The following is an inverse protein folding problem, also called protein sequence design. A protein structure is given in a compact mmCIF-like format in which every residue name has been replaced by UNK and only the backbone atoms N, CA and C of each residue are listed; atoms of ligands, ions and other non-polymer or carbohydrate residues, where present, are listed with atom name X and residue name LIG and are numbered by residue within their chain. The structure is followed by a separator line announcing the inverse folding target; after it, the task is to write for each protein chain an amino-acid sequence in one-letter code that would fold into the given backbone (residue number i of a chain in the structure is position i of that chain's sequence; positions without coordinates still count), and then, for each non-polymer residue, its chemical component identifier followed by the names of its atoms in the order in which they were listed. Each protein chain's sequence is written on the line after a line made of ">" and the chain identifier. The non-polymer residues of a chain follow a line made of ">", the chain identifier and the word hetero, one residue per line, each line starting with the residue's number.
data_IF_024467016423
#
_entry.id   IF_024467016423
#
_cell.length_a   1.000
_cell.length_b   1.000
_cell.length_c   1.000
_cell.angle_alpha   90.00
_cell.angle_beta   90.00
_cell.angle_gamma   90.00
#
_symmetry.space_group_name_H-M   'P 1'
#
loop_
_entity.id
_entity.type
_entity.pdbx_description
1 polymer ?
#
# COMPACT_ATOMS: atom_id res chain seq x y z
N UNK A 1 18.89 -10.29 -9.45
CA UNK A 1 19.49 -9.26 -9.79
C UNK A 1 20.66 -9.09 -11.29
N UNK A 2 20.94 -7.96 -11.69
CA UNK A 2 21.00 -7.83 -13.10
C UNK A 2 22.39 -7.48 -13.31
N UNK A 3 23.34 -8.09 -14.17
CA UNK A 3 24.39 -8.00 -14.46
C UNK A 3 24.56 -6.37 -14.73
N UNK A 4 26.11 -6.13 -14.97
CA UNK A 4 26.32 -4.68 -15.15
C UNK A 4 26.90 -4.83 -16.40
N UNK A 5 26.98 -5.83 -17.06
CA UNK A 5 27.33 -6.40 -18.53
C UNK A 5 25.85 -5.90 -19.14
N UNK A 6 24.85 -5.98 -19.00
CA UNK A 6 23.16 -5.29 -19.45
C UNK A 6 23.68 -3.88 -19.27
N UNK A 7 24.00 -3.07 -18.08
CA UNK A 7 23.64 -1.89 -18.15
C UNK A 7 24.39 -0.89 -19.49
N UNK A 8 25.66 -1.92 -19.04
CA UNK A 8 26.76 -1.27 -21.06
C UNK A 8 25.74 -0.84 -22.05
N UNK A 9 25.37 -2.33 -22.37
CA UNK A 9 23.82 -2.56 -23.66
C UNK A 9 22.94 -1.57 -23.64
N UNK A 10 22.06 -1.17 -22.52
CA UNK A 10 21.55 -0.19 -21.92
C UNK A 10 21.55 0.98 -22.80
N UNK A 11 23.32 1.31 -22.17
CA UNK A 11 23.38 2.84 -22.09
C UNK A 11 24.13 3.18 -23.65
N UNK A 12 24.38 1.71 -24.44
CA UNK A 12 24.71 2.00 -26.23
C UNK A 12 23.25 2.57 -27.24
N UNK A 13 22.07 1.93 -26.42
CA UNK A 13 20.99 1.67 -27.17
C UNK A 13 21.03 3.69 -27.17
N UNK A 14 20.29 3.51 -28.88
CA UNK A 14 19.87 5.20 -29.33
C UNK A 14 18.93 5.34 -28.22
N UNK A 15 18.80 7.02 -28.16
CA UNK A 15 17.71 7.38 -27.16
C UNK A 15 17.67 7.56 -25.90
N UNK A 16 18.83 6.64 -24.97
CA UNK A 16 19.35 6.50 -23.91
C UNK A 16 20.55 7.69 -23.24
N UNK A 17 19.85 8.60 -22.42
CA UNK A 17 20.62 9.79 -22.18
C UNK A 17 21.99 9.11 -20.97
N UNK A 18 21.39 8.51 -20.14
CA UNK A 18 21.89 8.19 -18.95
C UNK A 18 21.30 6.87 -18.37
N UNK A 19 22.39 5.81 -17.65
CA UNK A 19 21.58 4.64 -17.42
C UNK A 19 22.63 4.71 -15.95
N UNK A 20 21.44 4.27 -14.36
CA UNK A 20 22.57 4.45 -13.30
C UNK A 20 22.21 3.37 -12.19
N UNK A 21 23.33 2.09 -12.20
CA UNK A 21 23.02 1.28 -11.94
C UNK A 21 22.64 0.83 -10.32
N UNK A 22 21.56 0.65 -9.83
CA UNK A 22 21.04 0.97 -8.10
C UNK A 22 20.56 -0.75 -7.82
N UNK A 23 21.92 -0.52 -6.54
CA UNK A 23 21.41 -1.59 -5.34
C UNK A 23 20.87 -1.26 -4.60
N UNK A 24 19.33 -2.31 -4.37
CA UNK A 24 18.70 -2.04 -2.90
C UNK A 24 18.32 -3.01 -2.17
N UNK A 25 18.36 -3.17 -0.87
CA UNK A 25 18.56 -3.83 0.02
C UNK A 25 18.26 -3.49 1.35
N UNK A 26 17.25 -4.56 2.02
CA UNK A 26 17.16 -4.36 3.34
C UNK A 26 18.11 -5.14 4.36
N UNK A 27 18.61 -4.53 5.08
CA UNK A 27 20.35 -5.19 5.86
C UNK A 27 19.25 -5.15 7.37
N UNK A 28 20.22 -5.73 8.54
CA UNK A 28 19.99 -6.33 9.73
C UNK A 28 20.82 -5.15 10.68
N UNK A 29 20.43 -4.71 11.48
CA UNK A 29 21.30 -3.52 12.52
C UNK A 29 21.22 -4.04 13.95
N UNK A 30 22.04 -3.78 14.81
CA UNK A 30 21.97 -4.50 16.32
C UNK A 30 20.87 -3.20 16.71
N UNK A 31 20.53 -1.87 16.69
CA UNK A 31 19.62 -1.59 16.67
C UNK A 31 18.44 -0.99 15.98
N UNK A 32 18.51 -1.27 14.91
CA UNK A 32 17.88 -1.16 14.04
C UNK A 32 17.54 -2.71 12.94
N UNK A 33 16.13 -3.41 13.11
CA UNK A 33 16.25 -4.54 12.34
C UNK A 33 15.96 -4.95 11.16
N UNK A 34 15.37 -3.80 10.68
CA UNK A 34 15.04 -3.27 9.38
C UNK A 34 15.58 -1.62 8.81
N UNK A 35 16.66 -1.59 8.18
CA UNK A 35 17.08 -0.30 7.22
C UNK A 35 17.15 -0.91 5.62
N UNK A 36 16.86 0.18 5.27
CA UNK A 36 16.62 0.16 3.43
C UNK A 36 18.24 0.56 3.37
N UNK A 37 18.91 -0.16 2.38
CA UNK A 37 20.01 0.51 2.04
C UNK A 37 20.01 0.32 0.23
N UNK A 38 20.45 2.11 0.05
CA UNK A 38 20.62 2.42 -1.72
C UNK A 38 22.09 2.15 -1.83
N UNK A 39 22.49 1.73 -3.01
CA UNK A 39 23.67 1.66 -3.55
C UNK A 39 24.26 2.49 -4.90
N UNK A 40 24.38 3.29 -5.09
CA UNK A 40 24.81 4.67 -6.13
C UNK A 40 25.97 5.00 -6.43
N UNK A 41 26.23 4.65 -7.49
CA UNK A 41 27.68 5.23 -8.03
C UNK A 41 27.89 7.15 -7.67
N UNK A 42 28.88 7.47 -7.29
CA UNK A 42 28.80 8.97 -6.17
C UNK A 42 28.90 9.79 -7.55
N UNK A 43 28.76 9.38 -8.32
CA UNK A 43 29.02 10.49 -9.91
C UNK A 43 27.95 10.40 -10.62
N UNK A 44 26.74 9.78 -9.79
CA UNK A 44 25.83 9.45 -11.00
C UNK A 44 24.42 10.48 -10.78
N UNK A 45 23.59 11.12 -11.72
CA UNK A 45 22.82 12.08 -11.71
C UNK A 45 22.06 11.08 -10.95
N UNK A 46 21.62 9.49 -10.68
CA UNK A 46 20.63 9.45 -9.75
C UNK A 46 20.38 9.74 -8.07
N UNK A 47 22.05 9.92 -7.82
CA UNK A 47 21.83 10.01 -6.58
C UNK A 47 21.98 11.88 -6.22
N UNK A 48 21.40 12.65 -7.34
CA UNK A 48 21.16 13.92 -6.96
C UNK A 48 19.67 14.04 -6.63
N UNK A 49 19.03 12.92 -6.51
CA UNK A 49 17.74 13.00 -5.83
C UNK A 49 17.52 12.96 -3.83
N UNK A 50 18.61 12.71 -3.89
CA UNK A 50 18.73 13.29 -2.06
C UNK A 50 19.38 14.11 -1.81
N UNK A 51 18.26 15.14 -1.91
CA UNK A 51 19.09 16.75 -1.64
C UNK A 51 19.67 16.67 0.18
N UNK A 52 20.90 16.75 -0.48
CA UNK A 52 21.59 16.90 1.39
C UNK A 52 21.29 18.21 2.14
N UNK A 53 21.18 18.00 3.02
CA UNK A 53 20.50 19.12 4.09
C UNK A 53 21.43 19.44 5.46
N UNK A 54 22.30 18.49 5.51
CA UNK A 54 23.14 18.66 6.42
C UNK A 54 24.70 17.73 6.01
N UNK A 55 25.90 18.30 6.23
CA UNK A 55 27.22 17.50 5.80
C UNK A 55 26.96 17.28 3.95
N UNK A 56 27.72 16.30 3.82
CA UNK A 56 27.69 16.70 2.44
C UNK A 56 27.40 15.35 2.21
N UNK A 57 27.35 15.00 0.50
CA UNK A 57 27.23 13.97 -0.69
C UNK A 57 28.62 12.65 -0.25
N UNK A 58 28.66 11.94 -0.93
CA UNK A 58 29.19 10.58 -1.13
C UNK A 58 30.18 10.66 -1.70
N UNK A 59 31.47 10.43 -1.33
CA UNK A 59 33.00 10.76 -1.87
C UNK A 59 33.58 8.86 -2.66
N UNK A 60 33.78 8.71 -1.17
CA UNK A 60 34.10 7.28 -1.55
C UNK A 60 33.81 6.33 -0.99
N UNK A 61 33.92 5.12 -1.03
CA UNK A 61 33.68 3.64 -0.22
C UNK A 61 33.66 3.95 0.97
N UNK A 62 32.83 3.20 2.15
CA UNK A 62 32.48 3.23 3.73
C UNK A 62 32.46 4.49 4.10
N UNK A 63 31.38 5.54 3.16
CA UNK A 63 30.20 6.76 3.63
C UNK A 63 29.03 6.37 3.25
N UNK A 64 28.48 7.22 4.14
CA UNK A 64 27.13 6.55 4.01
C UNK A 64 26.23 8.30 4.48
N UNK A 65 25.28 8.47 3.66
CA UNK A 65 24.39 9.56 3.59
C UNK A 65 22.92 8.60 4.68
N UNK A 66 22.52 9.35 4.87
CA UNK A 66 21.09 8.88 6.21
C UNK A 66 20.12 9.63 5.80
N UNK A 67 19.05 9.20 5.95
CA UNK A 67 17.83 10.23 6.05
C UNK A 67 17.45 10.76 7.59
N UNK A 68 16.68 11.81 7.26
CA UNK A 68 16.29 12.00 8.73
C UNK A 68 15.91 11.23 9.81
N UNK A 69 15.24 10.83 9.64
CA UNK A 69 14.54 9.88 10.47
C UNK A 69 15.47 8.52 10.55
N UNK A 70 16.48 7.86 9.64
CA UNK A 70 17.29 7.10 9.93
C UNK A 70 18.42 7.69 11.02
N UNK A 71 18.46 8.99 11.01
CA UNK A 71 19.84 9.83 11.63
C UNK A 71 18.76 9.56 13.60
N UNK A 72 17.81 9.83 13.59
CA UNK A 72 17.27 10.12 14.49
C UNK A 72 17.07 8.72 15.30
N UNK A 73 16.78 7.45 14.53
CA UNK A 73 16.31 6.54 15.26
C UNK A 73 17.82 5.31 15.27
N UNK A 74 18.89 6.20 14.92
CA UNK A 74 20.39 5.51 14.93
C UNK A 74 20.95 6.36 16.69
N UNK A 75 20.04 7.67 16.75
CA UNK A 75 20.95 8.79 17.62
C UNK A 75 22.32 8.79 17.45
N UNK A 76 22.77 8.73 16.32
CA UNK A 76 24.17 9.53 15.51
C UNK A 76 23.59 10.41 15.16
N UNK A 77 25.11 11.12 14.90
CA UNK A 77 25.59 12.65 14.22
C UNK A 77 26.44 12.28 12.69
N UNK A 78 26.69 13.13 11.59
CA UNK A 78 27.06 13.60 11.05
C UNK A 78 29.23 13.03 11.49
N UNK A 79 29.80 12.43 11.13
CA UNK A 79 30.91 12.19 11.20
C UNK A 79 30.66 10.77 12.27
N UNK A 80 29.88 10.20 13.15
CA UNK A 80 29.70 9.03 13.43
C UNK A 80 29.94 7.77 12.14
N UNK A 81 30.44 6.70 13.19
CA UNK A 81 31.00 5.70 12.35
C UNK A 81 29.77 4.35 13.06
N UNK A 82 29.12 3.98 12.07
CA UNK A 82 27.68 2.98 12.15
C UNK A 82 28.41 1.20 11.45
N UNK A 83 28.03 0.32 11.91
CA UNK A 83 28.08 -1.07 12.10
C UNK A 83 26.80 -1.31 11.31
N UNK A 84 27.17 -1.80 9.64
CA UNK A 84 25.73 -2.51 9.24
C UNK A 84 26.58 -3.89 8.84
N UNK A 85 25.97 -4.90 8.84
CA UNK A 85 26.19 -6.41 8.70
C UNK A 85 27.80 -6.50 8.64
N UNK A 86 28.03 -5.98 10.02
CA UNK A 86 29.84 -5.96 10.17
C UNK A 86 30.73 -5.13 9.67
N UNK A 87 30.06 -4.39 8.76
CA UNK A 87 30.57 -3.45 7.81
C UNK A 87 30.51 -2.04 8.94
N UNK A 88 32.27 -1.29 8.85
CA UNK A 88 31.92 -0.03 9.34
C UNK A 88 31.31 1.30 8.03
N UNK A 89 30.71 2.12 8.44
CA UNK A 89 30.07 3.49 7.47
C UNK A 89 30.23 4.61 8.44
N UNK A 90 30.97 5.52 7.88
CA UNK A 90 31.29 7.35 8.64
C UNK A 90 29.45 7.64 8.16
N UNK A 91 29.19 8.21 8.65
CA UNK A 91 27.45 9.20 8.20
C UNK A 91 28.42 10.13 7.69
N UNK A 92 28.44 10.90 6.49
CA UNK A 92 28.89 11.90 6.09
C UNK A 92 27.61 13.08 5.46
N UNK A 93 26.56 12.72 5.94
CA UNK A 93 25.85 13.59 5.72
C UNK A 93 23.82 12.70 5.71
N UNK A 94 23.01 14.22 5.86
CA UNK A 94 21.74 13.64 5.52
C UNK A 94 21.00 14.58 4.89
N UNK A 95 20.27 14.05 4.58
CA UNK A 95 19.07 14.09 3.40
C UNK A 95 17.68 14.05 3.60
N UNK A 96 17.01 14.74 2.77
CA UNK A 96 15.55 14.63 2.55
C UNK A 96 15.01 14.94 1.36
N UNK A 97 14.33 13.64 1.47
CA UNK A 97 13.18 14.05 -0.19
C UNK A 97 11.60 14.22 0.13
N UNK A 98 11.60 14.05 1.28
CA UNK A 98 9.96 14.17 1.34
C UNK A 98 8.88 12.77 1.26
N UNK A 99 9.47 11.96 0.81
CA UNK A 99 9.50 10.66 0.80
C UNK A 99 9.88 9.54 1.99
N UNK A 100 8.38 9.20 2.69
CA UNK A 100 8.75 8.47 3.87
C UNK A 100 9.73 7.40 4.09
N UNK A 101 9.70 6.41 3.52
CA UNK A 101 10.46 5.17 2.90
C UNK A 101 11.62 5.74 3.08
N UNK A 102 12.34 6.82 2.24
CA UNK A 102 13.29 6.88 1.90
C UNK A 102 13.93 7.91 2.75
N UNK A 103 13.11 8.53 3.47
CA UNK A 103 13.74 9.16 4.53
C UNK A 103 14.02 8.43 6.02
N UNK A 104 13.91 7.06 5.54
CA UNK A 104 13.90 5.66 6.46
C UNK A 104 15.01 5.35 6.04
N UNK A 105 15.92 5.72 5.33
CA UNK A 105 16.71 4.67 4.34
C UNK A 105 18.06 5.20 4.27
N UNK A 106 19.33 4.65 3.85
CA UNK A 106 20.66 4.97 3.99
C UNK A 106 21.07 4.68 2.81
N UNK A 107 22.20 5.66 2.58
CA UNK A 107 22.32 5.99 0.72
C UNK A 107 23.81 5.43 1.08
N UNK A 108 24.75 4.66 0.48
CA UNK A 108 25.98 4.14 0.28
C UNK A 108 26.76 4.09 -1.21
N UNK A 109 27.92 3.97 -1.35
CA UNK A 109 28.60 3.91 -2.82
C UNK A 109 27.68 2.20 -3.12
N UNK A 110 27.69 2.38 -4.51
CA UNK A 110 27.10 1.47 -5.18
C UNK A 110 28.00 0.07 -4.91
N UNK A 111 29.75 0.17 -4.88
CA UNK A 111 30.39 -0.67 -4.27
C UNK A 111 30.06 -1.59 -3.08
N UNK A 112 30.00 -0.19 -2.08
CA UNK A 112 29.57 -1.30 -0.82
C UNK A 112 27.80 -1.44 -0.61
N UNK A 113 27.06 -1.26 -1.61
CA UNK A 113 25.74 -1.62 -1.52
C UNK A 113 25.83 -3.51 -2.32
N UNK A 114 26.96 -3.29 -3.50
CA UNK A 114 27.22 -4.77 -3.87
C UNK A 114 27.43 -5.66 -3.02
N UNK A 115 29.10 -5.13 -2.07
CA UNK A 115 29.49 -6.17 -1.18
C UNK A 115 28.59 -6.36 0.11
N UNK A 116 27.24 -5.29 0.54
CA UNK A 116 26.82 -6.01 1.76
C UNK A 116 25.28 -6.33 1.40
N UNK A 117 25.45 -6.95 0.01
CA UNK A 117 24.22 -7.76 -0.54
C UNK A 117 24.88 -9.19 -0.91
N UNK A 118 26.41 -9.48 -1.07
CA UNK A 118 27.13 -10.64 -1.60
C UNK A 118 27.18 -10.52 -3.12
N UNK A 119 26.88 -9.70 -3.93
CA UNK A 119 26.46 -9.72 -5.58
C UNK A 119 27.37 -8.81 -6.12
N UNK A 120 28.99 -9.17 -6.48
CA UNK A 120 29.62 -8.06 -6.96
C UNK A 120 28.88 -7.72 -8.17
N UNK A 121 29.61 -6.96 -8.89
CA UNK A 121 29.17 -6.30 -10.22
C UNK A 121 27.58 -6.89 -10.81
N UNK A 122 26.99 -6.93 -9.61
CA UNK A 122 25.18 -6.70 -10.26
C UNK A 122 24.56 -5.88 -9.50
N UNK A 123 23.07 -5.58 -9.83
CA UNK A 123 22.77 -4.40 -9.53
C UNK A 123 21.43 -4.97 -9.28
N UNK A 124 20.80 -4.62 -8.40
CA UNK A 124 18.95 -4.17 -8.38
C UNK A 124 17.98 -4.46 -9.35
N UNK A 125 18.70 -2.68 -9.82
CA UNK A 125 17.96 -2.30 -11.16
C UNK A 125 18.37 -1.17 -11.75
N UNK A 126 18.41 -0.67 -13.21
CA UNK A 126 19.12 0.45 -13.51
C UNK A 126 17.86 1.38 -13.59
N UNK A 127 18.15 2.53 -13.10
CA UNK A 127 17.36 4.01 -13.44
C UNK A 127 18.07 4.43 -15.27
N UNK A 128 17.01 4.45 -16.05
CA UNK A 128 17.51 4.89 -17.32
C UNK A 128 16.81 6.28 -17.53
N UNK A 129 17.72 7.37 -18.52
CA UNK A 129 17.57 8.61 -17.83
C UNK A 129 17.14 8.57 -19.98
N UNK A 130 16.36 9.15 -20.34
CA UNK A 130 16.10 8.97 -22.18
C UNK A 130 15.82 10.38 -21.89
N UNK A 131 16.79 10.85 -24.05
CA UNK A 131 16.82 12.03 -24.16
C UNK A 131 15.40 12.88 -24.31
N UNK A 132 14.62 11.86 -24.51
CA UNK A 132 13.10 12.60 -25.28
C UNK A 132 11.71 11.60 -24.46
N UNK A 133 11.13 12.53 -23.19
CA UNK A 133 10.11 11.79 -22.51
C UNK A 133 9.25 11.13 -23.07
N UNK A 134 8.82 11.96 -24.70
CA UNK A 134 7.89 11.20 -25.45
C UNK A 134 7.97 10.36 -26.24
N UNK A 135 9.51 8.98 -25.81
CA UNK A 135 9.66 8.43 -26.33
C UNK A 135 10.04 7.38 -26.06
N UNK A 136 9.54 7.39 -24.25
CA UNK A 136 9.89 6.88 -23.22
C UNK A 136 9.06 5.17 -23.41
N UNK A 137 8.07 5.80 -23.44
CA UNK A 137 7.14 4.23 -24.27
C UNK A 137 7.87 3.11 -24.74
N UNK A 138 8.23 3.48 -26.03
CA UNK A 138 8.49 3.02 -27.95
C UNK A 138 10.42 2.56 -26.71
N UNK A 139 11.14 3.24 -26.85
CA UNK A 139 12.13 2.89 -26.10
C UNK A 139 12.17 1.54 -24.96
N UNK A 140 11.21 1.86 -23.90
CA UNK A 140 10.88 0.33 -22.99
C UNK A 140 10.46 -0.56 -23.50
N UNK A 141 9.45 -0.91 -24.83
CA UNK A 141 9.23 -1.83 -25.37
C UNK A 141 10.15 -2.26 -26.35
N UNK A 142 10.76 -1.60 -26.65
CA UNK A 142 12.31 -2.32 -27.53
C UNK A 142 13.61 -2.72 -26.51
N UNK A 143 13.75 -1.90 -25.55
CA UNK A 143 14.53 -2.83 -24.52
C UNK A 143 13.94 -3.73 -23.73
N UNK A 144 12.74 -4.01 -23.53
CA UNK A 144 12.14 -5.34 -23.25
C UNK A 144 12.33 -6.69 -24.61
N UNK A 145 11.76 -5.95 -25.62
CA UNK A 145 12.42 -7.45 -26.59
C UNK A 145 13.52 -7.46 -26.92
N UNK A 146 14.97 -6.77 -26.35
CA UNK A 146 15.69 -6.71 -26.54
C UNK A 146 16.95 -7.88 -25.58
N UNK A 147 16.28 -7.68 -24.16
CA UNK A 147 15.88 -8.57 -22.73
C UNK A 147 15.29 -8.87 -22.52
N UNK A 148 14.64 -9.92 -22.97
CA UNK A 148 13.28 -10.59 -22.49
C UNK A 148 13.56 -11.21 -20.80
N UNK A 149 14.59 -11.37 -20.24
CA UNK A 149 15.34 -11.60 -18.79
C UNK A 149 15.23 -11.00 -17.62
N UNK A 150 14.91 -9.21 -18.59
CA UNK A 150 14.53 -8.23 -17.22
C UNK A 150 13.00 -7.38 -17.32
N UNK A 151 12.60 -7.28 -16.63
CA UNK A 151 11.31 -6.22 -16.04
C UNK A 151 11.82 -4.90 -17.05
N UNK A 152 11.27 -4.53 -17.78
CA UNK A 152 11.12 -2.90 -18.15
C UNK A 152 10.01 -2.01 -18.11
N UNK A 153 9.76 -1.37 -16.70
CA UNK A 153 8.64 -0.56 -16.49
C UNK A 153 9.16 1.03 -16.83
N UNK A 154 7.75 1.73 -17.46
CA UNK A 154 8.08 3.30 -16.88
C UNK A 154 8.18 3.63 -15.56
N UNK A 155 8.94 4.51 -15.41
CA UNK A 155 8.68 5.24 -13.76
C UNK A 155 7.62 5.44 -12.87
N UNK A 156 6.31 5.52 -13.92
CA UNK A 156 5.16 6.27 -13.64
C UNK A 156 4.13 4.74 -13.42
N UNK A 157 4.66 3.65 -13.51
CA UNK A 157 4.68 1.98 -13.74
C UNK A 157 4.82 1.45 -12.89
N UNK A 158 6.39 1.62 -12.50
CA UNK A 158 7.17 0.89 -11.81
C UNK A 158 6.56 0.57 -10.21
N UNK A 159 5.84 0.93 -9.52
CA UNK A 159 5.26 0.15 -8.30
C UNK A 159 4.06 -0.78 -8.67
N UNK A 160 3.73 -0.23 -9.41
CA UNK A 160 2.40 -1.65 -10.60
C UNK A 160 3.20 -2.27 -11.28
N UNK A 161 4.04 -2.19 -11.37
CA UNK A 161 4.78 -3.60 -12.13
C UNK A 161 5.52 -4.45 -11.19
N UNK A 162 5.97 -4.22 -10.35
CA UNK A 162 6.43 -5.34 -9.70
C UNK A 162 5.91 -6.24 -8.66
N UNK A 163 6.41 -7.58 -9.18
CA UNK A 163 5.39 -8.76 -8.87
C UNK A 163 4.90 -9.28 -7.22
N UNK A 164 5.93 -8.19 -6.38
CA UNK A 164 5.30 -8.41 -4.88
C UNK A 164 4.16 -7.27 -5.01
N UNK A 165 3.98 -6.23 -5.37
CA UNK A 165 3.10 -5.14 -5.59
C UNK A 165 1.80 -5.87 -6.07
N UNK A 166 1.73 -6.73 -6.89
CA UNK A 166 0.89 -6.87 -7.26
C UNK A 166 0.41 -8.04 -6.96
N UNK A 167 0.78 -9.59 -6.18
CA UNK A 167 0.59 -10.10 -5.35
C UNK A 167 0.39 -9.75 -4.18
N UNK A 168 0.91 -8.33 -3.76
CA UNK A 168 0.03 -7.56 -2.37
C UNK A 168 -0.92 -7.36 -3.20
N UNK A 169 -1.48 -6.73 -3.71
CA UNK A 169 -2.63 -6.18 -4.45
C UNK A 169 -3.85 -7.05 -4.73
N UNK A 170 -3.52 -8.29 -4.79
CA UNK A 170 -3.97 -9.36 -5.22
C UNK A 170 -4.90 -9.84 -3.99
N UNK A 171 -3.98 -10.26 -2.92
CA UNK A 171 -3.82 -10.48 -1.35
C UNK A 171 -5.24 -9.28 -0.68
N UNK A 172 -4.75 -8.35 -0.73
CA UNK A 172 -5.67 -7.17 -0.46
C UNK A 172 -7.50 -7.05 -1.09
N UNK A 173 -7.43 -7.24 -2.16
CA UNK A 173 -8.90 -7.64 -3.38
C UNK A 173 -9.06 -8.74 -2.46
N UNK A 174 -8.34 -9.85 -2.15
CA UNK A 174 -9.05 -11.52 -1.77
C UNK A 174 -9.57 -11.01 -0.64
N UNK A 175 -8.84 -10.57 0.75
CA UNK A 175 -9.24 -9.94 1.69
C UNK A 175 -10.64 -9.46 2.16
N UNK A 176 -10.32 -7.98 1.15
CA UNK A 176 -11.79 -7.17 1.25
C UNK A 176 -12.97 -7.81 0.52
N UNK A 177 -12.98 -8.83 -0.73
CA UNK A 177 -13.82 -9.37 -1.07
C UNK A 177 -14.41 -10.51 -0.18
N UNK A 178 -13.82 -11.41 0.66
CA UNK A 178 -13.56 -11.43 1.70
C UNK A 178 -14.59 -11.22 3.00
N UNK A 179 -14.04 -10.00 3.11
CA UNK A 179 -14.51 -9.34 4.73
C UNK A 179 -16.29 -8.34 4.09
N UNK A 180 -16.56 -8.48 2.84
CA UNK A 180 -17.82 -7.83 2.48
C UNK A 180 -18.61 -8.64 1.86
N UNK A 181 -18.46 -10.41 2.06
CA UNK A 181 -19.13 -11.71 1.65
C UNK A 181 -19.56 -11.83 3.36
N UNK A 182 -18.72 -12.41 4.23
CA UNK A 182 -18.96 -12.46 5.23
C UNK A 182 -19.79 -11.29 5.89
N UNK A 183 -19.31 -9.84 5.74
CA UNK A 183 -20.52 -8.97 6.37
C UNK A 183 -21.55 -9.15 5.88
N UNK A 184 -21.68 -9.40 4.84
CA UNK A 184 -23.13 -9.20 3.78
C UNK A 184 -23.81 -10.53 4.30
N UNK A 185 -23.16 -11.25 4.40
CA UNK A 185 -24.00 -12.87 5.06
C UNK A 185 -24.37 -11.98 6.95
N UNK A 186 -23.32 -12.03 7.48
CA UNK A 186 -23.63 -11.60 8.92
C UNK A 186 -25.26 -10.67 8.69
N UNK A 187 -24.90 -9.55 7.88
CA UNK A 187 -26.05 -8.69 7.88
C UNK A 187 -27.60 -9.37 7.03
N UNK A 188 -27.45 -9.96 6.30
CA UNK A 188 -28.54 -10.64 6.11
C UNK A 188 -29.27 -11.99 7.23
N UNK A 189 -28.20 -11.99 7.69
CA UNK A 189 -28.49 -12.90 9.53
C UNK A 189 -29.22 -12.16 10.33
N UNK A 190 -28.61 -11.48 10.30
CA UNK A 190 -29.49 -11.06 11.63
C UNK A 190 -30.48 -9.91 11.29
N UNK A 191 -30.38 -9.10 10.27
CA UNK A 191 -32.08 -8.97 9.36
C UNK A 191 -33.04 -9.79 9.28
N UNK A 192 -32.84 -11.12 8.57
CA UNK A 192 -33.89 -12.55 9.00
C UNK A 192 -34.20 -12.51 10.20
N UNK A 193 -33.47 -12.37 11.43
CA UNK A 193 -33.40 -12.83 13.02
C UNK A 193 -34.51 -11.65 13.63
N UNK A 194 -34.29 -10.54 13.18
CA UNK A 194 -35.32 -9.14 13.12
C UNK A 194 -36.38 -9.32 12.63
N UNK A 195 -36.63 -9.79 11.44
CA UNK A 195 -37.63 -10.15 10.79
C UNK A 195 -38.71 -11.43 11.21
N UNK A 196 -38.02 -11.93 11.63
CA UNK A 196 -38.59 -13.48 12.81
C UNK A 196 -39.09 -12.93 14.04
N UNK A 197 -38.68 -12.00 14.56
CA UNK A 197 -39.21 -11.24 15.94
C UNK A 197 -40.23 -10.61 15.25
N UNK A 198 -39.98 -9.97 14.79
CA UNK A 198 -41.74 -8.59 14.43
C UNK A 198 -42.50 -9.98 13.18
N UNK A 199 -41.91 -10.72 13.18
CA UNK A 199 -43.35 -11.48 12.35
C UNK A 199 -44.71 -11.05 12.75
N UNK A 200 -44.77 -11.64 13.75
CA UNK A 200 -46.74 -10.46 14.37
C UNK A 200 -46.65 -9.42 13.90
N UNK A 201 -45.99 -8.60 14.26
CA UNK A 201 -46.21 -7.10 13.82
C UNK A 201 -46.01 -6.58 12.86
N UNK A 202 -45.62 -7.36 11.71
CA UNK A 202 -45.36 -7.16 10.28
C UNK A 202 -46.92 -7.76 9.92
N UNK A 203 -47.15 -8.90 10.18
CA UNK A 203 -48.47 -9.74 10.00
C UNK A 203 -49.63 -8.39 10.52
N UNK A 204 -49.94 -8.21 11.27
CA UNK A 204 -50.96 -6.95 11.80
C UNK A 204 -50.68 -5.83 10.76
N UNK A 205 -49.56 -5.24 10.54
CA UNK A 205 -49.41 -4.07 9.81
C UNK A 205 -49.86 -4.30 8.24
N UNK A 206 -49.76 -5.46 8.05
CA UNK A 206 -50.78 -6.61 6.33
C UNK A 206 -51.60 -6.45 6.55
N UNK A 207 -52.27 -6.95 7.81
CA UNK A 207 -53.79 -6.95 8.31
C UNK A 207 -54.60 -5.96 7.83
N UNK A 208 -54.32 -4.90 8.08
CA UNK A 208 -54.63 -3.46 8.11
C UNK A 208 -54.53 -2.98 7.03
N UNK A 209 -53.83 -3.63 6.11
CA UNK A 209 -53.95 -2.83 4.66
C UNK A 209 -52.65 -2.14 3.90
N UNK A 210 -51.61 -2.49 4.93
CA UNK A 210 -50.31 -1.83 4.42
C UNK A 210 -49.71 -2.75 2.99
N UNK A 211 -49.56 -2.23 2.04
CA UNK A 211 -48.97 -2.81 0.65
C UNK A 211 -47.77 -3.74 1.04
N UNK A 212 -47.29 -4.61 0.03
CA UNK A 212 -46.21 -5.36 0.05
C UNK A 212 -44.93 -4.44 0.37
N UNK A 213 -44.88 -3.17 -0.69
CA UNK A 213 -43.73 -2.07 -1.11
C UNK A 213 -43.56 -1.17 0.34
N UNK A 214 -44.62 -0.85 0.34
CA UNK A 214 -44.44 -0.92 2.28
C UNK A 214 -43.33 -1.34 3.12
N UNK A 215 -43.64 -2.65 3.44
CA UNK A 215 -42.84 -3.36 4.39
C UNK A 215 -41.53 -3.60 3.98
N UNK A 216 -41.35 -3.49 2.64
CA UNK A 216 -39.93 -3.85 1.90
C UNK A 216 -39.31 -2.84 2.33
N UNK A 217 -39.71 -1.42 2.02
CA UNK A 217 -39.09 -0.64 2.02
C UNK A 217 -38.62 0.10 3.39
N UNK A 218 -39.42 -0.06 4.48
CA UNK A 218 -39.44 -0.46 5.98
C UNK A 218 -37.89 -1.19 6.77
N UNK A 219 -38.06 -2.47 5.88
CA UNK A 219 -37.33 -3.15 6.52
C UNK A 219 -35.81 -3.08 5.44
N UNK A 220 -36.13 -2.23 4.53
CA UNK A 220 -34.53 -2.25 3.56
C UNK A 220 -34.44 -0.45 4.24
N UNK A 221 -34.90 0.12 4.86
CA UNK A 221 -34.18 1.22 5.57
C UNK A 221 -33.64 1.11 6.77
N UNK A 222 -34.28 0.56 7.25
CA UNK A 222 -33.83 -0.54 8.57
C UNK A 222 -32.25 -1.21 8.62
N UNK A 223 -32.03 -1.65 7.32
CA UNK A 223 -31.14 -1.71 7.34
C UNK A 223 -29.60 -1.55 6.59
N UNK A 224 -29.94 -0.25 5.62
CA UNK A 224 -29.27 0.92 5.45
C UNK A 224 -29.15 2.05 6.48
N UNK A 225 -29.52 1.88 7.67
CA UNK A 225 -29.53 2.82 8.79
C UNK A 225 -28.75 2.11 9.48
N UNK A 226 -28.49 0.79 9.89
CA UNK A 226 -28.02 -0.06 10.19
C UNK A 226 -26.36 -0.06 9.45
N UNK A 227 -26.27 -0.08 8.27
CA UNK A 227 -25.19 -0.38 7.66
C UNK A 227 -24.42 1.46 7.58
N UNK A 228 -25.11 2.30 7.80
CA UNK A 228 -24.59 3.58 7.95
C UNK A 228 -24.09 4.12 9.38
N UNK A 229 -24.30 2.79 10.47
CA UNK A 229 -23.93 3.13 11.72
C UNK A 229 -23.00 2.59 11.67
N UNK A 230 -23.07 1.49 10.93
CA UNK A 230 -21.63 0.22 11.17
C UNK A 230 -20.29 1.12 10.03
N UNK A 231 -20.50 1.94 9.30
CA UNK A 231 -19.83 2.58 8.65
C UNK A 231 -18.93 3.76 9.34
N UNK A 232 -19.94 4.11 10.19
CA UNK A 232 -19.33 5.46 11.06
C UNK A 232 -18.49 5.33 12.15
N UNK A 233 -18.81 3.93 12.97
CA UNK A 233 -18.04 2.66 14.20
C UNK A 233 -16.89 2.71 13.39
N UNK A 234 -16.96 2.01 12.31
CA UNK A 234 -15.86 1.48 11.45
C UNK A 234 -14.99 2.51 11.10
N UNK A 235 -15.31 3.07 10.85
CA UNK A 235 -14.45 4.55 10.45
C UNK A 235 -13.47 4.90 11.65
N UNK A 236 -14.31 5.34 12.58
CA UNK A 236 -13.73 5.42 14.29
C UNK A 236 -12.66 4.48 14.22
N UNK A 237 -13.01 3.21 14.70
CA UNK A 237 -12.33 2.26 14.91
C UNK A 237 -11.15 2.34 13.79
N UNK A 238 -11.20 2.42 12.28
CA UNK A 238 -9.92 2.33 11.48
C UNK A 238 -8.86 3.25 11.99
N UNK A 239 -9.64 4.64 12.36
CA UNK A 239 -9.08 5.89 12.36
C UNK A 239 -7.83 5.31 13.97
N UNK A 240 -8.61 5.06 14.75
CA UNK A 240 -8.06 4.81 16.25
C UNK A 240 -6.95 3.85 15.67
N UNK A 241 -6.98 2.61 15.33
CA UNK A 241 -6.26 1.35 15.00
C UNK A 241 -5.04 1.83 14.04
N UNK A 242 -5.29 2.84 13.12
CA UNK A 242 -4.20 3.50 12.88
C UNK A 242 -3.63 4.33 13.44
N UNK A 243 -4.17 5.20 14.07
CA UNK A 243 -3.23 5.86 15.19
C UNK A 243 -2.69 4.98 16.21
N UNK A 244 -2.99 3.81 17.08
CA UNK A 244 -1.65 2.70 17.68
C UNK A 244 -0.79 2.46 16.37
N UNK A 245 -1.54 2.00 15.30
CA UNK A 245 -0.19 1.09 14.86
C UNK A 245 1.40 2.37 14.55
N UNK A 246 0.57 3.60 14.74
CA UNK A 246 1.85 4.99 14.60
C UNK A 246 2.40 4.76 15.93
N UNK A 247 2.44 4.31 16.67
CA UNK A 247 2.88 4.38 17.90
C UNK A 247 4.12 3.21 17.39
N UNK A 248 3.75 2.00 16.96
CA UNK A 248 4.61 1.22 17.05
C UNK A 248 6.02 1.68 16.40
N UNK A 249 7.29 1.56 17.22
CA UNK A 249 8.71 1.81 16.77
C UNK A 249 8.98 1.22 15.37
N UNK A 250 9.76 1.87 14.22
CA UNK A 250 10.09 1.10 13.54
C UNK A 250 8.54 1.07 12.36
N UNK A 251 7.46 0.80 13.00
CA UNK A 251 6.73 0.32 11.43
C UNK A 251 5.51 1.63 11.41
N UNK A 252 5.68 2.82 12.49
CA UNK A 252 4.34 3.72 12.67
C UNK A 252 4.51 4.83 11.39
N UNK A 253 5.60 4.82 11.00
CA UNK A 253 5.92 5.56 10.10
C UNK A 253 5.59 5.34 8.38
N UNK A 254 5.83 3.97 8.34
CA UNK A 254 5.90 3.12 7.11
C UNK A 254 3.90 3.12 7.16
N UNK A 255 3.61 2.65 8.25
CA UNK A 255 1.98 2.51 8.23
C UNK A 255 0.90 3.32 8.46
N UNK A 256 1.60 4.89 8.31
CA UNK A 256 0.53 6.00 8.10
C UNK A 256 -0.66 6.05 6.72
N UNK A 257 -1.73 5.74 7.47
CA UNK A 257 -2.97 5.90 6.85
C UNK A 257 -3.18 7.23 6.17
N UNK A 258 -3.02 7.28 5.07
CA UNK A 258 -3.58 8.56 4.33
C UNK A 258 -5.06 8.55 4.02
N UNK A 259 -5.99 9.10 4.90
CA UNK A 259 -7.39 9.16 4.94
C UNK A 259 -8.16 10.28 3.27
N UNK A 260 -7.73 10.13 2.41
CA UNK A 260 -8.63 10.79 1.04
C UNK A 260 -9.87 10.99 1.45
N UNK A 261 -10.67 12.06 1.49
CA UNK A 261 -12.02 12.25 1.00
C UNK A 261 -12.72 11.58 0.17
N UNK A 262 -11.89 11.30 -0.67
CA UNK A 262 -12.75 10.35 -2.04
C UNK A 262 -12.37 8.53 -1.10
N UNK A 263 -11.34 8.21 -0.70
CA UNK A 263 -11.74 6.79 -0.14
C UNK A 263 -12.74 6.52 0.75
N UNK A 264 -12.77 7.61 2.06
CA UNK A 264 -14.07 8.07 3.23
C UNK A 264 -15.35 7.86 2.14
N UNK A 265 -15.35 8.50 0.92
CA UNK A 265 -16.73 8.51 0.11
C UNK A 265 -17.03 6.71 -0.77
N UNK A 266 -16.06 6.27 -1.30
CA UNK A 266 -15.86 4.96 -1.84
C UNK A 266 -16.30 4.38 -0.90
N UNK A 267 -16.13 3.66 0.01
CA UNK A 267 -16.20 2.61 1.43
C UNK A 267 -17.27 3.42 2.44
N UNK A 268 -18.26 4.36 2.20
CA UNK A 268 -19.18 4.76 2.53
C UNK A 268 -20.24 4.52 1.14
N UNK A 269 -20.09 4.52 0.24
CA UNK A 269 -20.95 3.60 -0.66
C UNK A 269 -21.02 2.01 -0.94
N UNK A 270 -20.02 1.78 -0.59
CA UNK A 270 -19.74 0.32 -0.77
C UNK A 270 -20.39 -0.04 0.67
N UNK A 271 -19.87 0.27 1.84
CA UNK A 271 -21.09 -0.13 3.17
C UNK A 271 -22.46 0.24 2.72
N UNK A 272 -23.06 1.32 2.00
CA UNK A 272 -24.43 1.24 1.77
C UNK A 272 -24.96 0.24 1.02
N UNK A 273 -24.14 0.27 -0.34
CA UNK A 273 -24.63 -0.98 -1.33
C UNK A 273 -24.92 -2.25 -0.69
N UNK A 274 -23.92 -2.31 0.40
CA UNK A 274 -23.65 -3.70 1.19
C UNK A 274 -24.67 -3.62 2.16
N UNK A 275 -25.28 -3.08 2.71
CA UNK A 275 -26.67 -2.78 3.41
C UNK A 275 -27.65 -2.79 2.88
N UNK A 276 -27.83 -2.08 1.44
CA UNK A 276 -29.00 -2.49 0.49
C UNK A 276 -29.32 -4.31 -0.03
N UNK A 277 -27.60 -4.63 -0.22
CA UNK A 277 -28.03 -6.02 -0.77
C UNK A 277 -27.99 -7.02 0.38
N UNK A 278 -27.55 -6.77 1.41
CA UNK A 278 -27.84 -8.09 2.52
C UNK A 278 -29.34 -7.48 2.94
N UNK A 279 -29.57 -6.80 2.84
CA UNK A 279 -30.91 -6.12 3.55
C UNK A 279 -31.88 -6.32 2.74
N UNK A 280 -31.83 -6.89 1.03
CA UNK A 280 -32.82 -6.87 -0.15
C UNK A 280 -33.39 -8.28 -0.01
N UNK A 281 -32.92 -9.64 0.73
CA UNK A 281 -33.56 -10.85 0.59
C UNK A 281 -34.37 -10.93 2.07
N UNK A 282 -34.31 -10.01 3.20
CA UNK A 282 -34.65 -10.35 4.30
C UNK A 282 -36.02 -9.46 4.51
N UNK A 283 -35.65 -7.93 3.30
CA UNK A 283 -37.22 -6.94 3.33
C UNK A 283 -38.22 -7.74 1.94
N UNK A 284 -37.86 -8.36 1.06
CA UNK A 284 -38.69 -9.36 0.44
C UNK A 284 -39.33 -10.56 1.07
N UNK A 285 -38.28 -11.43 2.09
CA UNK A 285 -39.23 -12.07 2.57
C UNK A 285 -41.23 -11.93 3.44
N UNK A 286 -39.77 -10.97 4.16
CA UNK A 286 -41.20 -9.54 5.18
C UNK A 286 -42.56 -9.10 4.61
N UNK A 287 -41.73 -8.42 2.98
CA UNK A 287 -43.09 -8.34 2.21
C UNK A 287 -43.95 -9.05 1.87
N UNK A 288 -43.30 -10.06 1.98
CA UNK A 288 -44.60 -11.74 1.27
C UNK A 288 -45.16 -11.81 2.72
N UNK A 289 -44.92 -12.02 4.08
CA UNK A 289 -45.61 -12.91 4.97
C UNK A 289 -47.15 -12.67 4.62
N UNK A 290 -47.87 -13.69 4.97
CA UNK A 290 -48.82 -14.09 4.29
C UNK A 290 -49.25 -13.29 6.13
N UNK A 291 -50.55 -12.71 6.47
CA UNK A 291 -51.35 -12.11 7.53
C UNK A 291 -51.69 -13.44 8.65
N UNK A 292 -52.39 -14.29 7.79
CA UNK A 292 -53.11 -15.59 8.45
C UNK A 292 -51.62 -16.14 9.13
N UNK A 293 -50.90 -16.23 8.45
CA UNK A 293 -49.47 -17.37 8.69
C UNK A 293 -48.78 -16.58 9.81
N UNK A 294 -48.95 -15.17 9.87
CA UNK A 294 -48.03 -14.30 10.51
C UNK A 294 -48.91 -14.11 11.87
N UNK A 295 -50.18 -14.01 12.01
CA UNK A 295 -50.79 -14.03 13.08
C UNK A 295 -50.63 -15.56 14.11
N UNK A 296 -50.73 -16.42 12.71
CA UNK A 296 -50.46 -17.77 13.65
C UNK A 296 -49.46 -18.21 14.55
N UNK A 297 -48.25 -17.34 14.26
CA UNK A 297 -46.93 -17.74 15.05
C UNK A 297 -46.65 -17.80 16.74
N UNK A 298 -47.16 -18.62 17.02
CA UNK A 298 -46.60 -18.34 17.96
C UNK A 298 -45.06 -18.35 19.18
#
# INVERSE_FOLDING_TARGET
>A
AISEKIGRQIAATPGVQSVSGIVFSAVTMENMPFLLIFGYAPHEPAIQHFAIVEGRGLQGNREMIVGRKTLAALKAKVGDVVRVSEIGFRIVGVFETGVTYEEGAAVVSLRDGQELTGKPRQVSMYGIKVNDPAQAAALAKQLAAAQPEIMVALSSEFAESLPDMQTMNGMMLAITLLALIVGGISMANTMIMSVYERTREIGTLRAVGWQRRRVLWMVLKESVLLSSIGTVIGFAAAIVMSWLMSQIPLWGDYLKIVVSPNLLLQTALIALLLGAIGGLYPAWRAANLSPVEALRYE
#
